data_IF_956666425275
#
_entry.id   IF_956666425275
#
_cell.length_a   1.000
_cell.length_b   1.000
_cell.length_c   1.000
_cell.angle_alpha   90.00
_cell.angle_beta   90.00
_cell.angle_gamma   90.00
#
_symmetry.space_group_name_H-M   'P 1'
#
loop_
_entity.id
_entity.type
_entity.pdbx_description
1 polymer ?
#
# COMPACT_ATOMS: atom_id res chain seq x y z
N UNK A 1 6.08 -5.47 23.60
CA UNK A 1 6.68 -6.96 23.53
C UNK A 1 7.38 -7.18 22.09
N UNK A 2 8.60 -7.62 22.78
CA UNK A 2 9.45 -7.67 21.38
C UNK A 2 9.30 -9.04 21.32
N UNK A 3 9.39 -9.01 19.51
CA UNK A 3 9.04 -10.22 18.54
C UNK A 3 10.45 -11.15 18.56
N UNK A 4 10.67 -12.72 18.43
CA UNK A 4 11.50 -13.36 18.58
C UNK A 4 12.63 -12.90 17.59
N UNK A 5 13.60 -12.39 17.14
CA UNK A 5 14.47 -11.94 16.04
C UNK A 5 15.38 -13.50 16.30
N UNK A 6 15.39 -13.75 14.19
CA UNK A 6 16.39 -14.97 14.17
C UNK A 6 17.17 -14.38 12.91
N UNK A 7 18.33 -14.49 13.09
CA UNK A 7 19.35 -14.49 11.88
C UNK A 7 19.12 -15.20 10.78
N UNK A 8 19.04 -16.92 11.21
CA UNK A 8 19.37 -17.52 10.32
C UNK A 8 18.11 -17.50 9.37
N UNK A 9 17.53 -16.70 8.83
CA UNK A 9 16.45 -17.03 7.87
C UNK A 9 17.07 -16.62 6.54
N UNK A 10 17.13 -18.11 6.13
CA UNK A 10 17.73 -18.27 4.74
C UNK A 10 16.69 -18.16 3.50
N UNK A 11 15.35 -18.17 3.92
CA UNK A 11 14.31 -17.85 2.95
C UNK A 11 13.56 -16.50 3.50
N UNK A 12 13.92 -15.93 2.26
CA UNK A 12 12.79 -14.16 2.66
C UNK A 12 11.15 -15.15 2.12
N UNK A 13 10.23 -14.92 2.78
CA UNK A 13 8.58 -15.04 2.66
C UNK A 13 8.53 -13.84 1.99
N UNK A 14 9.08 -14.11 0.73
CA UNK A 14 8.32 -13.14 -0.53
C UNK A 14 7.39 -13.70 -1.21
N UNK A 15 6.14 -13.34 -1.11
CA UNK A 15 5.17 -14.48 -1.76
C UNK A 15 5.31 -13.82 -3.24
N UNK A 16 5.33 -14.48 -3.81
CA UNK A 16 5.84 -14.09 -5.27
C UNK A 16 4.16 -14.71 -5.99
N UNK A 17 3.38 -15.60 -4.85
CA UNK A 17 2.56 -16.20 -5.39
C UNK A 17 1.01 -14.98 -5.85
N UNK A 18 1.06 -14.15 -5.85
CA UNK A 18 -0.23 -12.84 -5.71
C UNK A 18 0.38 -12.31 -7.15
N UNK A 19 0.51 -12.89 -8.08
CA UNK A 19 0.28 -12.55 -9.37
C UNK A 19 -1.05 -11.87 -9.95
N UNK A 20 -1.74 -10.67 -9.52
CA UNK A 20 -2.69 -10.08 -10.40
C UNK A 20 -2.75 -10.49 -11.44
N UNK A 21 -4.04 -10.18 -12.24
CA UNK A 21 -4.03 -10.75 -14.08
C UNK A 21 -3.34 -9.71 -14.64
N UNK A 22 -2.87 -9.53 -15.41
CA UNK A 22 -2.40 -8.50 -16.06
C UNK A 22 -3.24 -7.27 -16.63
N UNK A 23 -4.64 -7.43 -16.59
CA UNK A 23 -5.27 -6.53 -17.09
C UNK A 23 -6.17 -6.06 -15.59
N UNK A 24 -5.50 -6.03 -14.35
CA UNK A 24 -6.10 -5.85 -12.86
C UNK A 24 -5.93 -4.00 -12.70
N UNK A 25 -7.06 -3.85 -12.23
CA UNK A 25 -6.89 -1.99 -12.53
C UNK A 25 -6.43 -1.72 -11.19
N UNK A 26 -5.82 -2.75 -10.26
CA UNK A 26 -4.62 -2.61 -9.55
C UNK A 26 -3.86 -1.97 -9.90
N UNK A 27 -3.31 -2.43 -11.31
CA UNK A 27 -2.11 -1.94 -12.31
C UNK A 27 -2.65 -0.57 -12.71
N UNK A 28 -3.31 -0.48 -13.30
CA UNK A 28 -4.01 0.85 -13.65
C UNK A 28 -3.42 2.10 -13.01
N UNK A 29 -4.74 1.44 -11.48
CA UNK A 29 -4.41 2.21 -10.67
C UNK A 29 -2.58 3.07 -9.83
N UNK A 30 -1.63 1.39 -9.78
CA UNK A 30 -0.53 1.62 -9.19
C UNK A 30 0.60 2.52 -10.49
N UNK A 31 0.06 2.45 -11.89
CA UNK A 31 1.02 3.35 -12.97
C UNK A 31 0.49 4.48 -12.71
N UNK A 32 -0.69 4.88 -12.59
CA UNK A 32 -1.33 6.70 -12.49
C UNK A 32 -0.72 7.24 -11.13
N UNK A 33 -0.76 6.80 -10.21
CA UNK A 33 -0.16 7.11 -8.60
C UNK A 33 1.22 7.20 -8.58
N UNK A 34 2.10 6.56 -9.48
CA UNK A 34 3.86 6.29 -9.97
C UNK A 34 4.16 7.72 -10.57
N UNK A 35 2.81 7.60 -11.51
CA UNK A 35 3.75 9.05 -12.92
C UNK A 35 3.22 10.67 -11.81
N UNK A 36 2.64 10.64 -10.55
CA UNK A 36 2.42 11.93 -9.73
C UNK A 36 3.75 11.72 -9.00
N UNK A 37 4.00 13.56 -9.16
CA UNK A 37 5.62 14.23 -8.69
C UNK A 37 5.30 14.31 -7.19
N UNK A 38 6.58 13.51 -6.24
CA UNK A 38 6.47 13.10 -5.16
C UNK A 38 6.58 14.57 -4.34
N UNK A 39 6.37 15.51 -5.40
CA UNK A 39 6.30 16.94 -4.53
C UNK A 39 5.14 17.57 -3.90
N UNK A 40 4.38 16.50 -4.93
CA UNK A 40 2.79 16.35 -4.31
C UNK A 40 2.35 15.61 -3.22
N UNK A 41 3.34 14.77 -2.36
CA UNK A 41 3.39 14.09 -1.52
C UNK A 41 3.68 14.65 -0.15
N UNK A 42 4.66 15.88 -0.48
CA UNK A 42 5.12 16.32 0.53
C UNK A 42 4.90 16.66 1.81
N UNK A 43 3.42 17.52 1.53
CA UNK A 43 2.46 17.64 2.45
C UNK A 43 1.68 16.59 3.41
N UNK A 44 2.12 15.23 2.85
CA UNK A 44 1.31 14.51 3.82
C UNK A 44 2.78 13.30 5.15
N UNK A 45 3.71 13.83 4.41
CA UNK A 45 5.03 12.88 5.60
C UNK A 45 5.33 14.13 6.41
N UNK A 46 5.08 12.94 7.10
CA UNK A 46 5.85 13.35 8.96
C UNK A 46 7.24 13.33 8.82
N UNK A 47 7.56 14.61 9.62
CA UNK A 47 9.08 14.20 9.80
C UNK A 47 9.42 13.85 11.34
N UNK A 48 8.49 13.85 12.36
CA UNK A 48 7.94 13.28 13.72
C UNK A 48 6.54 12.39 13.73
N UNK A 49 6.76 11.08 14.69
CA UNK A 49 6.18 9.90 14.81
C UNK A 49 6.22 9.18 13.87
N UNK A 50 5.85 7.94 14.72
CA UNK A 50 6.12 6.58 13.66
C UNK A 50 4.72 6.29 12.42
N UNK A 51 4.93 7.10 10.96
CA UNK A 51 3.49 7.16 10.63
C UNK A 51 3.69 5.27 9.65
N UNK A 52 2.39 4.80 9.77
CA UNK A 52 2.61 3.54 9.54
C UNK A 52 2.41 2.79 8.02
N UNK A 53 2.16 3.73 7.41
CA UNK A 53 2.22 3.63 6.26
C UNK A 53 2.60 5.04 5.05
N UNK A 54 3.74 4.87 3.48
CA UNK A 54 3.78 6.12 2.96
C UNK A 54 2.57 6.48 1.96
N UNK A 55 2.69 7.75 1.71
CA UNK A 55 1.14 8.57 1.41
C UNK A 55 0.87 8.32 0.20
N UNK A 56 1.79 7.58 -0.83
CA UNK A 56 1.92 6.82 -2.01
C UNK A 56 1.16 5.21 -1.97
N UNK A 57 1.66 4.70 -1.33
CA UNK A 57 1.00 3.38 -0.71
C UNK A 57 -0.59 3.46 -0.69
N UNK A 58 -0.74 4.81 0.14
CA UNK A 58 -2.38 4.76 1.24
C UNK A 58 -3.07 5.28 0.20
N UNK A 59 -2.71 6.11 -0.81
CA UNK A 59 -3.38 6.33 -2.07
C UNK A 59 -3.84 5.31 -2.94
N UNK A 60 -2.86 4.42 -3.22
CA UNK A 60 -3.34 3.13 -3.97
C UNK A 60 -4.27 2.56 -3.29
N UNK A 61 -4.43 2.25 -1.88
CA UNK A 61 -5.76 1.42 -1.33
C UNK A 61 -6.80 2.23 -1.37
N UNK A 62 -6.83 3.33 -1.09
CA UNK A 62 -8.04 4.36 -1.23
C UNK A 62 -8.44 4.24 -2.57
N UNK A 63 -7.53 4.34 -3.67
CA UNK A 63 -8.11 4.53 -5.11
C UNK A 63 -8.99 2.99 -5.60
N UNK A 64 -8.22 2.15 -4.81
CA UNK A 64 -8.29 0.62 -5.67
C UNK A 64 -9.57 0.14 -4.85
N UNK A 65 -9.75 0.74 -3.71
CA UNK A 65 -11.36 0.38 -3.04
C UNK A 65 -12.53 1.61 -3.66
N UNK A 66 -11.78 2.83 -3.94
CA UNK A 66 -12.84 3.65 -4.79
C UNK A 66 -13.61 2.66 -5.95
N UNK A 67 -12.56 2.04 -6.95
CA UNK A 67 -13.09 1.35 -8.01
C UNK A 67 -14.23 0.26 -7.67
N UNK A 68 -14.12 -0.38 -6.79
CA UNK A 68 -15.31 -1.26 -5.67
C UNK A 68 -16.27 -0.68 -5.24
N UNK A 69 -16.77 0.59 -5.43
CA UNK A 69 -17.73 1.81 -4.90
C UNK A 69 -17.10 1.35 -3.02
N UNK A 70 -16.56 0.95 -2.46
CA UNK A 70 -15.97 1.33 -0.79
C UNK A 70 -15.33 2.53 -1.00
N UNK A 71 -16.06 3.44 0.14
CA UNK A 71 -16.11 4.89 0.00
C UNK A 71 -15.51 4.76 1.87
N UNK A 72 -16.35 4.36 2.39
CA UNK A 72 -16.17 4.56 4.02
C UNK A 72 -14.52 3.73 4.52
N UNK A 73 -13.54 4.84 4.90
CA UNK A 73 -12.30 4.19 5.86
C UNK A 73 -12.69 2.65 6.22
N UNK A 74 -13.70 2.34 7.58
CA UNK A 74 -14.14 1.57 7.72
C UNK A 74 -14.40 0.31 6.99
N UNK A 75 -15.06 0.71 5.76
CA UNK A 75 -15.05 -0.79 5.06
C UNK A 75 -14.21 -0.99 3.96
N UNK A 76 -13.12 -0.11 3.91
CA UNK A 76 -11.80 0.26 3.43
C UNK A 76 -10.90 -1.00 4.25
N UNK A 77 -10.79 -0.72 5.60
CA UNK A 77 -10.48 -1.56 6.49
C UNK A 77 -10.65 -3.13 6.17
N UNK A 78 -12.52 -3.52 6.63
CA UNK A 78 -12.50 -4.12 6.69
C UNK A 78 -12.12 -5.54 5.21
N UNK A 79 -12.00 -4.96 4.35
CA UNK A 79 -11.49 -5.10 3.01
C UNK A 79 -9.70 -6.19 2.91
N UNK A 80 -8.71 -5.38 3.61
CA UNK A 80 -7.51 -5.58 3.98
C UNK A 80 -7.49 -7.17 5.08
#
# INVERSE_FOLDING_TARGET
MFKHYTMNQVVLPLDFEMKLQENDIAYAVNHIVEHIPEESFVGFLRETGCPAYHPRMMMKIILCAYTQSVFSGRKIEGLI
#
